data_IF_877635034945
#
_entry.id   IF_877635034945
#
_cell.length_a   1.000
_cell.length_b   1.000
_cell.length_c   1.000
_cell.angle_alpha   90.00
_cell.angle_beta   90.00
_cell.angle_gamma   90.00
#
_symmetry.space_group_name_H-M   'P 1'
#
loop_
_entity.id
_entity.type
_entity.pdbx_description
1 polymer ?
#
# COMPACT_ATOMS: atom_id res chain seq x y z
N UNK A 1 17.73 -1.05 17.24
CA UNK A 1 18.59 -0.94 15.90
C UNK A 1 18.45 -2.87 16.12
N UNK A 2 18.17 -3.40 14.77
CA UNK A 2 18.02 -4.92 14.53
C UNK A 2 19.82 -5.02 14.41
N UNK A 3 20.37 -6.57 14.65
CA UNK A 3 21.32 -7.14 14.40
C UNK A 3 21.49 -7.48 13.06
N UNK A 4 22.69 -7.83 11.98
CA UNK A 4 22.40 -7.96 11.04
C UNK A 4 22.14 -9.10 10.53
N UNK A 5 22.38 -9.93 11.33
CA UNK A 5 22.12 -11.72 11.64
C UNK A 5 20.65 -11.69 11.21
N UNK A 6 19.80 -10.49 12.13
CA UNK A 6 18.31 -10.79 12.35
C UNK A 6 17.74 -10.46 10.75
N UNK A 7 18.78 -9.67 10.13
CA UNK A 7 18.00 -8.55 9.11
C UNK A 7 18.49 -9.78 7.63
N UNK A 8 19.76 -10.41 7.95
CA UNK A 8 19.61 -11.62 6.88
C UNK A 8 18.65 -12.53 7.10
N UNK A 9 18.32 -12.84 8.01
CA UNK A 9 17.44 -14.24 8.64
C UNK A 9 15.85 -13.40 8.12
N UNK A 10 15.68 -12.49 8.13
CA UNK A 10 14.44 -11.66 7.40
C UNK A 10 14.50 -12.17 5.84
N UNK A 11 15.99 -11.49 5.10
CA UNK A 11 15.93 -12.10 3.78
C UNK A 11 15.59 -13.94 3.30
N UNK A 12 16.52 -14.43 4.47
CA UNK A 12 16.13 -16.27 4.41
C UNK A 12 14.95 -16.50 3.98
N UNK A 13 13.47 -15.98 4.83
CA UNK A 13 12.86 -16.40 5.20
C UNK A 13 11.27 -15.58 3.89
N UNK A 14 12.32 -14.87 3.10
CA UNK A 14 11.11 -14.17 1.87
C UNK A 14 10.74 -15.02 0.64
N UNK A 15 11.44 -16.01 0.53
CA UNK A 15 11.67 -17.36 -0.11
C UNK A 15 11.94 -18.61 -0.13
N UNK A 16 10.92 -19.40 -0.52
CA UNK A 16 11.00 -20.68 0.08
C UNK A 16 12.41 -21.07 -0.49
N UNK A 17 13.40 -22.03 -0.16
CA UNK A 17 14.48 -22.65 -0.73
C UNK A 17 15.23 -21.77 -0.73
N UNK A 18 15.39 -20.67 -0.62
CA UNK A 18 16.70 -19.68 -0.05
C UNK A 18 17.85 -20.17 0.70
N UNK A 19 19.15 -20.55 0.20
CA UNK A 19 20.01 -20.82 1.13
C UNK A 19 20.86 -19.66 1.72
N UNK A 20 21.65 -19.40 2.29
CA UNK A 20 22.93 -18.88 2.68
C UNK A 20 23.72 -18.42 1.73
N UNK A 21 24.09 -19.87 0.65
CA UNK A 21 24.95 -19.28 -0.47
C UNK A 21 24.51 -19.15 -1.55
N UNK A 22 23.25 -18.76 -1.56
CA UNK A 22 22.16 -17.94 -3.07
C UNK A 22 22.58 -16.57 -2.10
N UNK A 23 22.49 -16.51 -0.59
CA UNK A 23 22.82 -14.56 -0.56
C UNK A 23 24.29 -14.21 -1.05
N UNK A 24 24.79 -15.23 -0.33
CA UNK A 24 26.15 -15.19 -0.72
C UNK A 24 26.89 -14.43 -2.13
N UNK A 25 25.61 -15.46 -3.37
CA UNK A 25 26.10 -15.76 -4.80
C UNK A 25 25.22 -14.26 -5.18
N UNK A 26 23.88 -13.50 -4.67
CA UNK A 26 23.27 -12.44 -5.33
C UNK A 26 24.38 -11.05 -4.71
N UNK A 27 24.25 -11.40 -3.11
CA UNK A 27 25.39 -10.10 -2.81
C UNK A 27 26.82 -10.13 -3.40
N UNK A 28 27.51 -10.96 -4.44
CA UNK A 28 28.81 -10.93 -4.73
C UNK A 28 29.74 -11.47 -3.54
N UNK A 29 30.01 -12.07 -2.43
CA UNK A 29 30.72 -11.86 -1.66
C UNK A 29 30.91 -13.25 -1.47
N UNK A 30 31.72 -13.91 -0.59
CA UNK A 30 31.93 -15.36 -0.25
C UNK A 30 31.47 -15.76 0.53
N UNK A 31 30.98 -17.33 0.41
CA UNK A 31 30.01 -17.72 1.49
C UNK A 31 30.55 -17.58 3.14
N UNK A 32 31.73 -17.30 3.30
CA UNK A 32 32.50 -17.26 4.88
C UNK A 32 31.76 -15.87 5.23
N UNK A 33 31.47 -14.71 4.36
CA UNK A 33 31.22 -14.01 4.77
C UNK A 33 29.73 -13.43 4.88
N UNK A 34 28.96 -14.27 4.29
CA UNK A 34 27.72 -14.40 4.88
C UNK A 34 27.81 -15.59 6.04
N UNK A 35 28.52 -16.23 6.83
CA UNK A 35 28.04 -16.91 7.81
C UNK A 35 29.15 -15.67 8.99
N UNK A 36 30.11 -15.04 8.49
CA UNK A 36 30.03 -13.80 9.39
C UNK A 36 28.66 -13.25 9.82
N UNK A 37 28.02 -12.64 9.09
CA UNK A 37 27.12 -11.81 9.05
C UNK A 37 25.79 -12.60 9.84
N UNK A 38 25.87 -13.87 10.23
CA UNK A 38 24.68 -14.65 10.61
C UNK A 38 24.76 -14.66 12.06
N UNK A 39 26.39 -15.26 12.00
CA UNK A 39 27.16 -15.26 13.90
C UNK A 39 26.78 -13.86 14.57
N UNK A 40 26.18 -12.98 14.04
CA UNK A 40 25.85 -12.02 15.17
C UNK A 40 27.18 -10.95 15.10
N UNK A 41 28.64 -11.53 15.34
CA UNK A 41 29.64 -10.37 15.08
C UNK A 41 29.45 -8.69 14.60
N UNK A 42 28.89 -9.22 12.81
CA UNK A 42 29.01 -8.13 11.82
C UNK A 42 27.56 -7.24 12.78
N UNK A 43 27.89 -5.69 12.95
CA UNK A 43 26.58 -5.14 13.02
C UNK A 43 25.52 -4.03 12.03
N UNK A 44 26.42 -4.24 11.09
CA UNK A 44 26.82 -3.06 10.00
C UNK A 44 27.11 -3.95 8.19
N UNK A 45 26.66 -3.82 7.44
CA UNK A 45 27.06 -4.26 6.30
C UNK A 45 27.48 -2.95 5.36
N UNK A 46 28.65 -3.32 4.29
CA UNK A 46 28.99 -2.72 3.42
C UNK A 46 28.12 -2.14 2.16
N UNK A 47 28.16 -0.81 1.57
CA UNK A 47 27.33 -0.60 0.75
C UNK A 47 26.85 -1.39 -0.21
N UNK A 48 27.88 -1.95 -0.98
CA UNK A 48 27.75 -2.30 -2.13
C UNK A 48 26.79 -3.98 -2.22
N UNK A 49 27.16 -5.26 -1.08
CA UNK A 49 26.45 -6.15 -1.30
C UNK A 49 25.19 -5.59 -0.67
N UNK A 50 25.08 -4.31 0.35
CA UNK A 50 23.45 -4.02 0.58
C UNK A 50 22.85 -3.61 -0.71
N UNK A 51 23.11 -2.82 -1.72
CA UNK A 51 22.77 -2.73 -2.99
C UNK A 51 22.35 -3.86 -3.80
N UNK A 52 22.78 -4.37 -3.82
CA UNK A 52 22.39 -5.92 -4.63
C UNK A 52 21.26 -6.63 -4.18
N UNK A 53 21.65 -6.51 -2.53
CA UNK A 53 20.62 -7.25 -2.09
C UNK A 53 19.49 -6.94 -2.11
N UNK A 54 19.23 -5.39 -1.65
CA UNK A 54 18.34 -4.35 -1.48
C UNK A 54 17.77 -4.14 -3.36
N UNK A 55 18.37 -4.96 -4.31
CA UNK A 55 17.70 -4.30 -5.60
C UNK A 55 16.72 -5.65 -6.02
N UNK A 56 17.54 -6.94 -5.44
CA UNK A 56 17.14 -8.38 -5.63
C UNK A 56 15.77 -8.38 -4.60
N UNK A 57 16.42 -8.12 -3.68
CA UNK A 57 14.76 -8.30 -2.36
C UNK A 57 13.68 -7.43 -2.54
N UNK A 58 14.07 -6.33 -3.18
CA UNK A 58 13.22 -5.11 -3.59
C UNK A 58 13.00 -4.03 -1.76
N UNK A 59 14.04 -4.40 -1.21
CA UNK A 59 14.18 -3.94 0.29
C UNK A 59 14.67 -2.61 0.75
N UNK A 60 14.53 -1.76 1.81
CA UNK A 60 15.20 -0.71 1.79
C UNK A 60 17.12 -1.09 1.99
N UNK A 61 17.93 0.34 1.24
CA UNK A 61 19.13 -0.64 1.57
C UNK A 61 19.74 -0.16 3.31
N UNK A 62 19.13 1.08 3.47
CA UNK A 62 19.31 1.68 4.80
C UNK A 62 19.16 0.86 6.09
N UNK A 63 18.53 0.72 5.75
CA UNK A 63 17.68 -0.86 6.94
C UNK A 63 18.51 -2.06 7.03
N UNK A 64 19.06 -2.60 5.54
CA UNK A 64 19.79 -3.36 5.35
C UNK A 64 21.40 -3.31 5.93
N UNK A 65 21.79 -2.17 5.73
CA UNK A 65 23.16 -1.52 6.20
C UNK A 65 23.12 -1.22 7.87
N UNK A 66 21.83 -0.26 7.87
CA UNK A 66 22.31 -0.03 9.67
C UNK A 66 21.17 -0.78 10.77
N UNK A 67 20.35 -1.16 9.88
CA UNK A 67 19.03 -1.97 11.08
C UNK A 67 18.27 -0.85 11.57
N UNK A 68 18.23 0.48 11.43
CA UNK A 68 17.41 1.82 11.61
C UNK A 68 16.26 1.19 10.29
N UNK A 69 14.97 1.89 10.58
CA UNK A 69 13.79 1.74 9.60
C UNK A 69 13.02 0.19 9.64
N UNK A 70 12.70 0.57 8.06
CA UNK A 70 11.98 -0.86 8.10
C UNK A 70 12.53 -1.58 6.39
N UNK A 71 12.57 -2.68 6.20
CA UNK A 71 13.42 -3.15 5.15
C UNK A 71 12.10 -3.19 3.95
N UNK A 72 10.90 -1.99 3.93
CA UNK A 72 10.02 -1.81 2.93
C UNK A 72 10.22 -3.24 1.92
N UNK A 73 9.78 -3.79 2.31
CA UNK A 73 9.65 -5.13 0.90
C UNK A 73 8.87 -4.64 -0.11
N UNK A 74 9.45 -5.08 -1.17
CA UNK A 74 8.58 -4.16 -2.43
C UNK A 74 7.41 -5.28 -2.57
N UNK A 75 6.86 -5.81 -1.83
CA UNK A 75 5.65 -6.32 -2.10
C UNK A 75 5.00 -5.85 -0.82
N UNK A 76 3.83 -4.55 -1.44
CA UNK A 76 3.28 -4.35 -0.97
C UNK A 76 2.40 -2.63 -0.47
N UNK A 77 2.95 -1.88 -2.14
CA UNK A 77 2.28 -0.72 -2.53
C UNK A 77 2.46 -1.09 -4.03
N UNK A 78 1.75 -1.40 -5.05
CA UNK A 78 1.38 -1.10 -6.31
C UNK A 78 1.84 0.60 -6.03
N UNK A 79 2.58 0.50 -7.09
CA UNK A 79 2.43 2.48 -7.99
C UNK A 79 1.62 2.91 -7.72
N UNK A 80 0.25 2.68 -7.80
CA UNK A 80 -1.42 3.35 -7.76
C UNK A 80 -0.96 3.27 -5.90
N UNK A 81 -0.77 2.07 -4.98
CA UNK A 81 -0.89 3.08 -3.81
C UNK A 81 0.17 4.02 -3.64
N UNK A 82 1.68 4.38 -3.91
CA UNK A 82 2.03 5.49 -3.75
C UNK A 82 1.60 6.71 -4.26
N UNK A 83 1.11 6.14 -5.58
CA UNK A 83 -0.10 7.13 -6.25
C UNK A 83 -0.83 8.24 -5.19
N UNK A 84 -1.76 6.55 -4.88
CA UNK A 84 -2.91 7.10 -3.72
C UNK A 84 -2.73 7.86 -2.63
N UNK A 85 -1.34 7.39 -1.72
CA UNK A 85 -1.10 7.98 -0.82
C UNK A 85 -0.11 9.50 -1.10
N UNK A 86 0.36 9.83 -1.65
CA UNK A 86 0.51 11.09 -2.74
C UNK A 86 -0.61 11.82 -2.76
N UNK A 87 -1.26 11.16 -3.40
CA UNK A 87 -3.26 11.89 -2.86
C UNK A 87 -4.03 11.92 -1.94
N UNK A 88 -3.66 10.61 -0.95
CA UNK A 88 -4.19 10.98 0.96
C UNK A 88 -3.79 11.45 1.56
N UNK A 89 -2.55 12.39 1.07
CA UNK A 89 -2.46 13.56 1.64
C UNK A 89 -3.82 14.58 0.91
N UNK A 90 -4.70 14.12 0.63
CA UNK A 90 -6.23 14.30 0.31
C UNK A 90 -7.11 13.48 0.07
N UNK A 91 -7.70 13.12 1.47
CA UNK A 91 -8.41 11.95 1.46
C UNK A 91 -9.71 11.89 0.78
N UNK A 92 -9.99 10.55 0.46
CA UNK A 92 -11.49 10.21 0.43
C UNK A 92 -11.32 8.68 0.07
N UNK A 93 -12.53 7.81 1.12
CA UNK A 93 -12.81 6.48 1.28
C UNK A 93 -13.10 6.55 -0.42
N UNK A 94 -12.85 4.84 -0.23
CA UNK A 94 -13.09 3.95 -1.62
C UNK A 94 -14.60 3.79 -1.45
N UNK A 95 -14.95 3.89 -0.61
CA UNK A 95 -16.64 4.16 -0.75
C UNK A 95 -17.44 5.51 -1.76
N UNK A 96 -16.79 6.20 -0.91
CA UNK A 96 -17.15 7.47 -1.89
C UNK A 96 -17.14 7.83 -3.30
N UNK A 97 -15.89 6.99 -3.90
CA UNK A 97 -15.43 6.77 -5.03
C UNK A 97 -16.37 5.92 -5.92
N UNK A 98 -16.82 4.93 -5.42
CA UNK A 98 -17.84 4.07 -6.05
C UNK A 98 -19.49 4.58 -6.27
N UNK A 99 -19.77 5.38 -5.17
CA UNK A 99 -20.75 6.29 -4.16
C UNK A 99 -21.05 7.07 -5.85
N UNK A 100 -19.86 8.01 -5.71
CA UNK A 100 -19.76 8.97 -7.26
C UNK A 100 -20.22 8.62 -8.32
N UNK A 101 -19.91 7.51 -8.56
CA UNK A 101 -19.56 6.82 -9.74
C UNK A 101 -21.10 6.19 -10.20
N UNK A 102 -21.62 6.14 -8.95
CA UNK A 102 -23.16 5.44 -9.09
C UNK A 102 -24.06 6.55 -9.45
N UNK A 103 -23.52 7.83 -8.63
CA UNK A 103 -23.97 8.55 -9.02
C UNK A 103 -23.92 9.71 -10.03
N UNK A 104 -22.68 9.84 -10.82
CA UNK A 104 -22.46 9.99 -11.86
C UNK A 104 -22.85 8.95 -12.87
N UNK A 105 -23.09 8.28 -12.88
CA UNK A 105 -24.13 7.44 -14.18
C UNK A 105 -25.32 7.75 -14.11
N UNK A 106 -25.66 7.72 -13.04
CA UNK A 106 -27.29 7.91 -12.79
C UNK A 106 -27.42 9.28 -13.12
N UNK A 107 -26.92 10.58 -12.81
CA UNK A 107 -26.81 11.67 -13.06
C UNK A 107 -27.01 11.92 -14.72
N UNK A 108 -25.83 10.76 -15.73
CA UNK A 108 -25.56 11.27 -16.92
C UNK A 108 -26.89 10.27 -18.09
N UNK A 109 -27.64 9.48 -16.83
CA UNK A 109 -28.79 9.02 -17.87
C UNK A 109 -29.82 9.58 -17.55
N UNK A 110 -30.52 11.06 -16.52
CA UNK A 110 -31.96 11.16 -15.83
C UNK A 110 -32.47 12.02 -16.96
N UNK A 111 -33.42 11.75 -17.49
CA UNK A 111 -34.23 12.79 -18.30
C UNK A 111 -35.15 13.21 -17.02
N UNK A 112 -34.81 14.65 -17.54
CA UNK A 112 -36.57 16.08 -16.89
C UNK A 112 -36.24 15.90 -15.37
N UNK A 113 -37.48 15.28 -15.08
CA UNK A 113 -38.07 15.45 -13.68
C UNK A 113 -36.88 14.51 -12.75
N UNK A 114 -36.20 13.53 -13.13
CA UNK A 114 -35.04 13.00 -12.35
C UNK A 114 -33.86 13.78 -11.99
N UNK A 115 -33.63 14.97 -12.67
CA UNK A 115 -32.65 16.22 -11.80
C UNK A 115 -32.48 16.45 -10.65
N UNK A 116 -34.09 17.43 -10.60
CA UNK A 116 -34.59 17.84 -9.55
C UNK A 116 -34.61 16.78 -8.33
N UNK A 117 -34.77 15.86 -8.07
CA UNK A 117 -34.85 15.14 -7.05
C UNK A 117 -33.13 14.91 -6.61
N UNK A 118 -31.97 14.78 -7.60
CA UNK A 118 -30.81 14.40 -7.58
C UNK A 118 -30.13 15.67 -7.04
N UNK A 119 -30.63 17.28 -7.59
CA UNK A 119 -30.17 18.16 -7.08
C UNK A 119 -30.35 18.40 -5.73
N UNK A 120 -31.85 18.09 -4.92
CA UNK A 120 -32.05 17.98 -4.12
C UNK A 120 -31.52 17.34 -2.47
N UNK A 121 -31.18 15.88 -3.36
CA UNK A 121 -30.37 15.02 -2.50
C UNK A 121 -29.00 15.39 -2.27
N UNK A 122 -28.42 15.91 -3.60
CA UNK A 122 -26.75 16.46 -3.12
C UNK A 122 -26.99 17.49 -2.56
N UNK A 123 -27.82 18.36 -2.09
CA UNK A 123 -27.64 20.30 -1.24
C UNK A 123 -28.51 19.07 0.04
N UNK A 124 -28.91 17.78 0.42
CA UNK A 124 -29.21 17.19 2.00
C UNK A 124 -27.97 16.72 2.14
N UNK A 125 -27.06 16.17 1.40
CA UNK A 125 -25.41 15.62 1.64
C UNK A 125 -24.77 16.59 1.97
N UNK A 126 -24.85 17.42 1.26
CA UNK A 126 -23.65 19.04 1.53
C UNK A 126 -24.38 19.69 3.40
N UNK A 127 -25.27 19.41 3.33
CA UNK A 127 -25.84 20.41 4.88
C UNK A 127 -25.42 19.12 5.97
N UNK A 128 -24.75 17.90 6.30
CA UNK A 128 -24.92 17.30 7.00
C UNK A 128 -23.32 17.07 7.21
N UNK A 129 -23.11 17.10 8.71
CA UNK A 129 -21.42 16.93 9.24
C UNK A 129 -20.98 15.53 9.21
N UNK A 130 -22.07 14.28 9.39
CA UNK A 130 -21.91 13.08 9.14
C UNK A 130 -22.12 12.50 8.28
N UNK A 131 -21.37 12.34 7.34
CA UNK A 131 -21.30 11.77 5.92
C UNK A 131 -21.80 10.37 5.70
N UNK A 132 -22.20 9.76 7.02
CA UNK A 132 -22.12 8.45 6.20
C UNK A 132 -23.62 8.43 6.83
N UNK A 133 -24.31 8.99 7.55
CA UNK A 133 -25.77 8.73 7.71
C UNK A 133 -26.68 9.12 6.87
N UNK A 134 -26.02 10.27 6.16
CA UNK A 134 -27.05 10.94 5.32
C UNK A 134 -26.65 10.17 3.59
N UNK A 135 -25.75 9.91 3.71
CA UNK A 135 -25.03 8.90 2.67
C UNK A 135 -26.56 7.54 2.39
N UNK A 136 -26.14 6.94 3.40
CA UNK A 136 -26.83 5.85 3.67
C UNK A 136 -28.70 6.01 3.63
N UNK A 137 -29.50 7.03 3.95
CA UNK A 137 -30.42 7.78 3.34
C UNK A 137 -30.40 7.82 2.21
N UNK A 138 -30.07 8.92 1.05
CA UNK A 138 -29.54 9.07 -0.25
C UNK A 138 -29.96 7.73 -0.81
N UNK A 139 -28.53 6.72 -0.67
CA UNK A 139 -28.58 5.86 -1.28
C UNK A 139 -29.94 4.46 -1.27
N UNK A 140 -30.79 4.45 -0.18
CA UNK A 140 -32.26 4.17 0.19
C UNK A 140 -33.17 4.61 -0.71
N UNK A 141 -33.12 6.14 -0.68
CA UNK A 141 -33.95 6.43 -1.35
C UNK A 141 -34.10 6.40 -2.74
N UNK A 142 -33.00 6.09 -3.56
CA UNK A 142 -32.73 6.31 -5.15
C UNK A 142 -32.94 4.84 -5.50
N UNK A 143 -32.18 3.95 -4.45
CA UNK A 143 -32.74 2.21 -4.66
C UNK A 143 -34.46 2.21 -4.87
N UNK A 144 -35.04 2.14 -3.93
CA UNK A 144 -36.60 2.60 -4.04
C UNK A 144 -37.47 2.87 -5.22
N UNK A 145 -36.56 3.46 -5.97
CA UNK A 145 -37.55 4.11 -7.45
C UNK A 145 -37.19 2.98 -8.53
N UNK A 146 -36.74 1.86 -8.35
CA UNK A 146 -36.48 0.73 -9.55
C UNK A 146 -37.19 -0.61 -9.18
N UNK A 147 -38.54 -0.07 -8.59
CA UNK A 147 -39.26 -1.30 -8.08
C UNK A 147 -40.53 -0.45 -8.43
N UNK A 148 -40.57 -0.26 -9.83
CA UNK A 148 -42.64 0.06 -9.95
C UNK A 148 -42.59 -0.34 -11.21
#
# INVERSE_FOLDING_TARGET
MSLLSDRISALLSRQDGLRPADIARIAGVSTASVSDWMSGQTKSMKPEPARRLSEHFSCDQNWLMTGIGSPSWGGGEPALLKIMRAASGSSTPPDVRQALTIIRNQLVHAQGDQTDLIGEALKLMAKVPDSDRAFEQAVALLSNTTGR
#
